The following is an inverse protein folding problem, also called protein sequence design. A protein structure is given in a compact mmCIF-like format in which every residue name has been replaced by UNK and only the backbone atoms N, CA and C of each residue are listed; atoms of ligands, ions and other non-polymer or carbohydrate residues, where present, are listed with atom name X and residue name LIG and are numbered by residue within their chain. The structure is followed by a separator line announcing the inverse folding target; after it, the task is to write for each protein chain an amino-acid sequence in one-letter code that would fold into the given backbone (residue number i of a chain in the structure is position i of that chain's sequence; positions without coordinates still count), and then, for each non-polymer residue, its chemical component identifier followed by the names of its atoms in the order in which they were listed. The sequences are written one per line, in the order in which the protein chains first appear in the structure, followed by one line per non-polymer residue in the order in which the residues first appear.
data_IF_269109440470
#
_entry.id   IF_269109440470
#
_cell.length_a   1.000
_cell.length_b   1.000
_cell.length_c   1.000
_cell.angle_alpha   90.00
_cell.angle_beta   90.00
_cell.angle_gamma   90.00
#
_symmetry.space_group_name_H-M   'P 1'
#
loop_
_entity.id
_entity.type
_entity.pdbx_description
1 polymer ?
#
# COMPACT_ATOMS: atom_id res chain seq x y z
N UNK A 1 4.14 -21.34 18.18
CA UNK A 1 4.54 -21.16 17.36
C UNK A 1 5.15 -20.80 16.45
N UNK A 2 5.24 -20.71 16.35
CA UNK A 2 6.00 -20.89 15.63
C UNK A 2 5.75 -20.44 14.25
N UNK A 3 5.98 -20.81 13.93
CA UNK A 3 5.44 -20.84 12.62
C UNK A 3 5.17 -19.42 11.85
N UNK A 4 4.87 -19.01 12.93
CA UNK A 4 4.56 -17.55 12.20
C UNK A 4 5.32 -16.63 13.06
N UNK A 5 5.68 -15.60 12.31
CA UNK A 5 6.77 -14.62 12.65
C UNK A 5 6.09 -13.08 12.76
N UNK A 6 6.39 -12.40 13.30
CA UNK A 6 6.21 -10.76 13.59
C UNK A 6 6.70 -10.03 12.58
N UNK A 7 6.05 -9.59 12.17
CA UNK A 7 7.07 -8.59 10.74
C UNK A 7 7.23 -7.35 11.35
N UNK A 8 8.36 -6.60 11.30
CA UNK A 8 8.64 -5.65 12.31
C UNK A 8 7.94 -4.26 11.81
N UNK A 9 7.73 -3.56 12.28
CA UNK A 9 6.78 -2.01 11.93
C UNK A 9 7.17 -1.51 10.83
N UNK A 10 7.31 -1.07 10.09
CA UNK A 10 7.69 -0.26 8.63
C UNK A 10 8.53 -1.37 7.77
N UNK A 11 8.07 -2.32 8.05
CA UNK A 11 8.69 -3.20 7.05
C UNK A 11 8.51 -3.33 5.59
N UNK A 12 7.29 -3.36 5.47
CA UNK A 12 6.57 -2.99 4.04
C UNK A 12 5.59 -1.90 4.23
N UNK A 13 5.87 -0.63 4.30
CA UNK A 13 4.64 0.28 4.74
C UNK A 13 5.16 1.31 3.67
N UNK A 14 4.06 1.58 2.89
CA UNK A 14 3.91 2.26 1.69
C UNK A 14 2.95 3.79 1.81
N UNK A 15 2.69 4.78 0.96
CA UNK A 15 1.85 5.56 0.57
C UNK A 15 0.83 5.66 -0.57
N UNK A 16 -0.28 5.48 -0.55
CA UNK A 16 -0.53 5.73 -1.61
C UNK A 16 -1.40 6.92 -1.93
N UNK A 17 -0.97 7.82 -2.89
CA UNK A 17 -1.84 9.26 -3.58
C UNK A 17 -2.76 8.98 -4.68
N UNK A 18 -4.09 8.42 -4.60
CA UNK A 18 -4.69 7.80 -5.09
C UNK A 18 -6.10 8.98 -5.63
N UNK A 19 -6.16 9.01 -6.90
CA UNK A 19 -7.16 10.16 -7.99
C UNK A 19 -8.03 9.28 -8.57
N UNK A 20 -9.71 9.21 -8.28
CA UNK A 20 -10.29 8.77 -9.31
C UNK A 20 -10.49 9.73 -10.53
N UNK A 21 -10.40 9.07 -11.89
CA UNK A 21 -10.64 10.07 -12.45
C UNK A 21 -11.00 9.02 -13.37
N UNK A 22 -12.54 9.99 -14.25
CA UNK A 22 -13.75 8.96 -14.97
C UNK A 22 -13.70 7.49 -14.85
N UNK A 23 -13.32 6.39 -15.30
CA UNK A 23 -13.26 5.22 -14.69
C UNK A 23 -11.83 4.66 -14.25
N UNK A 24 -10.97 5.29 -13.94
CA UNK A 24 -9.76 4.64 -14.03
C UNK A 24 -9.21 5.34 -12.20
N UNK A 25 -8.33 4.65 -11.47
CA UNK A 25 -7.70 4.94 -10.33
C UNK A 25 -6.31 4.91 -11.05
N UNK A 26 -5.61 6.30 -10.55
CA UNK A 26 -4.66 6.69 -10.70
C UNK A 26 -4.24 7.54 -9.55
N UNK A 27 -2.64 7.20 -9.85
CA UNK A 27 -2.09 7.89 -8.30
C UNK A 27 -0.36 7.68 -8.30
N UNK A 28 -0.01 7.55 -7.51
CA UNK A 28 1.20 7.96 -6.99
C UNK A 28 1.73 6.93 -5.76
N UNK A 29 2.77 6.18 -5.69
CA UNK A 29 3.02 5.04 -4.84
C UNK A 29 4.31 5.48 -4.36
N UNK A 30 4.52 6.05 -2.76
CA UNK A 30 5.67 6.28 -2.33
C UNK A 30 6.11 5.41 -1.51
N UNK A 31 7.40 5.09 -0.81
CA UNK A 31 8.09 4.39 0.29
C UNK A 31 9.36 4.09 -0.36
N UNK A 32 9.74 3.03 0.25
CA UNK A 32 11.11 2.35 0.19
C UNK A 32 11.56 1.99 -1.31
N UNK A 33 12.44 2.41 -1.85
CA UNK A 33 12.35 2.26 -3.48
C UNK A 33 11.45 3.08 -4.06
N UNK A 34 10.89 4.03 -3.89
CA UNK A 34 9.92 4.66 -4.91
C UNK A 34 10.15 6.58 -3.68
N UNK A 35 10.96 6.96 -3.35
CA UNK A 35 11.03 8.15 -2.22
C UNK A 35 10.33 8.68 -3.61
N UNK A 36 10.40 8.96 -4.23
CA UNK A 36 9.78 10.21 -5.17
C UNK A 36 9.11 10.36 -5.53
N UNK A 37 8.58 9.03 -5.83
CA UNK A 37 6.39 8.68 -5.93
C UNK A 37 6.95 7.71 -7.65
N UNK A 38 6.38 6.98 -7.34
CA UNK A 38 5.81 5.78 -8.55
C UNK A 38 4.76 6.20 -9.63
N UNK A 39 4.67 6.47 -10.80
CA UNK A 39 3.25 6.47 -10.92
C UNK A 39 2.28 5.28 -11.39
N UNK A 40 0.96 5.43 -11.30
CA UNK A 40 0.61 4.13 -11.81
C UNK A 40 -1.19 4.53 -12.20
N UNK A 41 -1.21 3.85 -13.56
CA UNK A 41 -2.20 4.51 -14.18
C UNK A 41 -3.69 3.12 -13.97
N UNK A 42 -3.70 2.49 -13.45
CA UNK A 42 -4.45 1.32 -12.58
C UNK A 42 -4.06 0.68 -11.72
N UNK A 43 -4.66 0.68 -10.69
CA UNK A 43 -4.92 -0.66 -9.43
C UNK A 43 -4.11 -1.87 -9.82
N UNK A 44 -4.41 -2.62 -10.90
CA UNK A 44 -3.41 -3.44 -11.24
C UNK A 44 -1.92 -3.62 -11.28
N UNK A 45 -1.53 -2.12 -12.05
CA UNK A 45 -0.58 -1.83 -12.25
C UNK A 45 0.00 -1.36 -11.06
N UNK A 46 -0.64 -0.73 -9.70
CA UNK A 46 -0.18 -0.82 -8.61
C UNK A 46 0.09 -2.09 -8.03
N UNK A 47 -0.57 -2.76 -8.08
CA UNK A 47 -0.12 -4.51 -7.41
C UNK A 47 0.86 -4.99 -8.17
N UNK A 48 1.15 -4.96 -9.29
CA UNK A 48 2.56 -5.09 -10.17
C UNK A 48 3.89 -4.48 -9.29
N UNK A 49 3.34 -3.18 -9.09
CA UNK A 49 4.33 -2.36 -8.93
C UNK A 49 5.02 -2.59 -7.20
N UNK A 50 3.86 -2.72 -6.55
CA UNK A 50 4.12 -3.09 -4.91
C UNK A 50 4.60 -4.46 -4.69
N UNK A 51 4.15 -5.57 -5.87
CA UNK A 51 4.55 -6.74 -5.74
C UNK A 51 5.89 -6.92 -5.92
N UNK A 52 6.81 -5.90 -7.30
CA UNK A 52 8.39 -5.66 -7.62
C UNK A 52 9.19 -5.21 -6.36
N UNK A 53 8.22 -3.79 -6.10
CA UNK A 53 9.45 -3.02 -4.76
C UNK A 53 9.77 -4.44 -3.85
N UNK A 54 8.39 -5.20 -3.36
CA UNK A 54 8.92 -5.98 -2.29
C UNK A 54 9.67 -7.39 -2.89
N UNK A 55 9.90 -7.94 -3.65
CA UNK A 55 10.40 -9.28 -4.35
C UNK A 55 11.76 -8.15 -4.43
N UNK A 56 12.16 -7.02 -4.81
CA UNK A 56 13.25 -6.82 -5.08
C UNK A 56 14.24 -6.40 -3.55
N UNK A 57 13.34 -5.66 -3.22
CA UNK A 57 14.24 -5.67 -1.37
C UNK A 57 14.54 -6.65 -0.66
N UNK A 58 13.51 -8.20 -0.70
CA UNK A 58 13.92 -9.07 -0.57
C UNK A 58 13.24 -8.37 1.11
N UNK A 59 14.41 -9.48 2.63
CA UNK A 59 13.72 -8.59 3.85
C UNK A 59 14.87 -7.61 3.93
N UNK A 60 15.70 -7.17 3.71
CA UNK A 60 15.68 -6.12 3.95
C UNK A 60 15.17 -5.07 3.38
N UNK A 61 14.45 -4.33 4.45
CA UNK A 61 13.86 -3.00 4.48
C UNK A 61 14.16 -2.14 5.50
N UNK A 62 13.97 -0.74 5.01
CA UNK A 62 14.44 0.72 5.48
C UNK A 62 13.47 1.60 5.90
N UNK A 63 13.42 1.97 6.78
CA UNK A 63 11.65 2.59 7.61
C UNK A 63 12.13 3.59 6.22
N UNK A 64 10.87 4.35 6.05
CA UNK A 64 10.35 5.16 4.97
C UNK A 64 9.36 6.24 5.88
N UNK A 65 9.81 7.61 5.85
CA UNK A 65 8.75 8.83 6.49
C UNK A 65 8.52 9.37 4.99
N UNK A 66 7.33 9.71 5.34
CA UNK A 66 6.98 10.90 4.00
C UNK A 66 7.69 12.05 4.26
N UNK A 67 8.28 12.48 3.26
CA UNK A 67 8.62 14.50 3.44
C UNK A 67 7.81 15.05 4.76
N UNK A 68 8.76 16.11 4.36
CA UNK A 68 7.39 17.27 5.79
C UNK A 68 6.36 17.93 4.60
N UNK A 69 5.22 17.99 4.23
CA UNK A 69 4.39 18.41 4.14
C UNK A 69 3.86 17.65 2.77
N UNK A 70 4.28 16.17 3.13
CA UNK A 70 3.38 15.46 2.15
C UNK A 70 2.04 15.34 2.54
N UNK A 71 1.35 14.88 1.70
CA UNK A 71 -0.37 15.41 1.32
C UNK A 71 -1.10 14.50 2.76
N UNK A 72 -1.75 15.03 3.62
CA UNK A 72 -2.79 14.23 4.58
C UNK A 72 -3.64 13.24 4.27
N UNK A 73 -4.09 13.20 2.67
CA UNK A 73 -4.82 12.94 2.03
C UNK A 73 -4.01 11.23 1.49
N UNK A 74 -3.24 11.21 1.52
CA UNK A 74 -2.19 9.94 1.33
C UNK A 74 -2.65 8.58 2.46
N UNK A 75 -3.04 7.68 1.65
CA UNK A 75 -3.69 5.92 2.33
C UNK A 75 -2.21 5.90 2.59
N UNK A 76 -2.10 5.19 3.94
CA UNK A 76 -1.13 4.23 4.77
C UNK A 76 -0.99 2.64 4.53
N UNK A 77 -0.43 1.91 3.78
CA UNK A 77 -0.58 0.82 2.95
C UNK A 77 0.20 0.07 4.59
N UNK A 78 0.04 -0.93 4.62
CA UNK A 78 1.03 -1.68 5.65
C UNK A 78 1.02 -3.24 5.28
N UNK A 79 2.05 -3.56 4.78
CA UNK A 79 1.76 -5.38 4.47
C UNK A 79 2.47 -6.10 5.13
N UNK A 80 1.44 -6.76 6.21
CA UNK A 80 2.13 -7.49 7.58
C UNK A 80 2.69 -8.56 7.01
N UNK A 81 1.84 -9.27 5.91
CA UNK A 81 2.62 -10.90 5.60
C UNK A 81 2.09 -11.01 4.28
N UNK A 82 3.17 -11.38 3.48
CA UNK A 82 2.86 -11.99 1.86
C UNK A 82 3.81 -12.97 1.56
N UNK A 83 2.50 -13.72 0.81
CA UNK A 83 3.00 -15.19 0.36
C UNK A 83 2.26 -15.02 -1.08
N UNK A 84 2.64 -15.20 -2.34
CA UNK A 84 2.58 -14.75 -3.42
C UNK A 84 1.64 -14.05 -3.58
N UNK A 85 0.38 -13.79 -4.18
CA UNK A 85 -0.59 -12.73 -4.08
C UNK A 85 -1.64 -12.68 -2.84
N UNK A 86 -1.29 -13.41 -1.80
CA UNK A 86 -1.85 -13.65 -0.70
C UNK A 86 -1.55 -12.67 0.29
N UNK A 87 -1.61 -11.47 -0.01
CA UNK A 87 -0.72 -10.15 1.00
C UNK A 87 -1.79 -9.84 2.02
N UNK A 88 -1.44 -9.93 3.59
CA UNK A 88 -2.47 -9.60 4.40
C UNK A 88 -1.72 -8.18 4.97
N UNK A 89 -2.66 -7.26 5.15
CA UNK A 89 -2.25 -6.18 6.26
C UNK A 89 -3.07 -5.28 6.29
N UNK A 90 -3.07 -3.79 6.55
CA UNK A 90 -4.06 -2.63 6.80
C UNK A 90 -3.50 -1.34 6.14
N UNK A 91 -4.90 -0.90 5.61
CA UNK A 91 -4.74 0.53 5.14
C UNK A 91 -5.58 1.29 5.56
N UNK A 92 -4.93 2.41 5.83
CA UNK A 92 -5.74 3.32 6.70
C UNK A 92 -6.05 4.61 5.35
N UNK A 93 -6.96 4.49 6.09
CA UNK A 93 -8.52 5.73 5.63
C UNK A 93 -8.57 7.27 5.93
N UNK A 94 -7.71 8.03 5.58
CA UNK A 94 -7.74 9.53 5.86
C UNK A 94 -9.00 9.87 6.15
N UNK A 95 -9.47 9.99 5.15
CA UNK A 95 -10.39 10.74 4.98
C UNK A 95 -11.79 10.50 5.96
N UNK A 96 -11.45 9.29 6.54
CA UNK A 96 -12.79 8.71 7.48
C UNK A 96 -12.09 8.49 8.86
N UNK A 97 -10.73 8.50 8.84
CA UNK A 97 -10.01 8.37 9.88
C UNK A 97 -10.06 6.90 10.60
N UNK A 98 -10.18 5.91 9.55
CA UNK A 98 -10.52 4.37 10.07
C UNK A 98 -8.93 3.74 9.13
N UNK A 99 -9.27 2.57 9.69
CA UNK A 99 -8.27 1.26 9.53
C UNK A 99 -8.89 0.20 9.11
N UNK A 100 -8.80 -0.08 7.73
CA UNK A 100 -9.04 -1.26 7.22
C UNK A 100 -8.12 -2.42 7.09
N UNK A 101 -8.40 -3.61 7.67
CA UNK A 101 -7.32 -5.11 7.41
C UNK A 101 -8.10 -5.62 5.83
N UNK A 102 -7.08 -6.13 5.31
CA UNK A 102 -7.15 -7.17 4.42
C UNK A 102 -6.38 -8.16 4.69
N UNK A 103 -6.97 -9.58 3.89
CA UNK A 103 -6.13 -10.66 3.94
C UNK A 103 -5.94 -11.18 2.44
N UNK A 104 -6.30 -9.96 1.62
CA UNK A 104 -5.32 -10.99 -0.13
C UNK A 104 -5.81 -9.49 -0.42
N UNK A 105 -4.99 -9.27 -1.97
CA UNK A 105 -5.22 -8.19 -3.38
C UNK A 105 -6.57 -8.06 -3.26
N UNK A 106 -6.97 -8.74 -3.36
CA UNK A 106 -8.54 -8.72 -3.94
C UNK A 106 -9.38 -8.21 -2.97
N UNK A 107 -8.94 -8.36 -1.48
CA UNK A 107 -9.58 -7.37 -0.64
C UNK A 107 -9.41 -5.84 -0.32
N UNK A 108 -7.67 -5.87 -0.74
CA UNK A 108 -7.14 -4.51 -0.65
C UNK A 108 -7.64 -3.72 -2.03
N UNK A 109 -8.29 -4.35 -2.66
CA UNK A 109 -8.41 -3.38 -4.17
C UNK A 109 -10.10 -3.43 -4.03
N UNK A 110 -10.55 -3.92 -3.23
CA UNK A 110 -12.58 -3.73 -3.35
C UNK A 110 -12.50 -2.62 -2.34
N UNK A 111 -11.74 -2.71 -1.46
CA UNK A 111 -11.62 -1.25 0.15
C UNK A 111 -10.90 0.06 -1.02
N UNK A 112 -10.39 -0.41 -1.18
CA UNK A 112 -9.84 1.11 -2.26
C UNK A 112 -10.81 1.61 -2.81
N UNK A 113 -11.63 0.84 -3.71
CA UNK A 113 -12.62 0.82 -4.94
C UNK A 113 -13.81 1.74 -3.95
N UNK A 114 -14.33 1.44 -2.66
CA UNK A 114 -15.47 0.98 -2.24
C UNK A 114 -15.40 2.66 -1.56
N UNK A 115 -13.99 3.05 -0.98
CA UNK A 115 -13.47 3.91 -0.33
C UNK A 115 -13.98 5.43 -1.22
N UNK A 116 -13.77 5.15 -2.21
CA UNK A 116 -13.40 5.98 -3.58
C UNK A 116 -15.27 6.06 -3.80
N UNK A 117 -15.71 5.68 -4.20
CA UNK A 117 -17.46 5.35 -4.40
C UNK A 117 -17.86 6.40 -3.41
N UNK A 118 -18.02 5.75 -1.96
CA UNK A 118 -18.74 6.39 -1.22
C UNK A 118 -18.39 7.42 -0.93
#
# INVERSE_FOLDING_TARGET
MQGFRMVPAGSSQFYLLLTARDDQMTGKLYGPGAEAGLPFTSLSRMVLQLEELMDTRGDAWEPWAPPEGFSKEAMELEILFRQNYSWQGRLRLPKIGKEAVFRSVLELLLIIETYFEG
#
